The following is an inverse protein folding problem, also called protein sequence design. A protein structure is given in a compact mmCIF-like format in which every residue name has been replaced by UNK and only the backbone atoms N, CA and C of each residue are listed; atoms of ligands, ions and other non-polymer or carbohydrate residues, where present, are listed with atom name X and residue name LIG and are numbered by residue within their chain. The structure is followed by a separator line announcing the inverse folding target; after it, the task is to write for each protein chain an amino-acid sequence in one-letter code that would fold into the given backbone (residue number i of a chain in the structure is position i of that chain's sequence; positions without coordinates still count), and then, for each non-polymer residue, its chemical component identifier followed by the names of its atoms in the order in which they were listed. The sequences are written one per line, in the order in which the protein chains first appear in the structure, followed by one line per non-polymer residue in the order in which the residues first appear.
data_IF_486437433801
#
_entry.id   IF_486437433801
#
_cell.length_a   1.000
_cell.length_b   1.000
_cell.length_c   1.000
_cell.angle_alpha   90.00
_cell.angle_beta   90.00
_cell.angle_gamma   90.00
#
_symmetry.space_group_name_H-M   'P 1'
#
loop_
_entity.id
_entity.type
_entity.pdbx_description
1 polymer ?
#
# COMPACT_ATOMS: atom_id res chain seq x y z
N UNK A 1 -9.13 9.12 21.14
CA UNK A 1 -7.20 8.97 20.93
C UNK A 1 -7.14 9.41 19.58
N UNK A 2 -5.83 10.27 19.19
CA UNK A 2 -5.80 10.27 17.48
C UNK A 2 -4.97 8.86 17.15
N UNK A 3 -5.30 7.88 16.32
CA UNK A 3 -4.69 6.87 15.75
C UNK A 3 -3.73 7.64 14.78
N UNK A 4 -2.41 6.78 15.56
CA UNK A 4 -1.36 7.85 14.30
C UNK A 4 -1.17 6.85 13.12
N UNK A 5 -1.07 8.03 12.47
CA UNK A 5 -1.47 7.90 10.87
C UNK A 5 -0.23 7.03 10.53
N UNK A 6 0.19 6.26 9.80
CA UNK A 6 0.99 6.23 8.22
C UNK A 6 1.49 7.29 7.02
N UNK A 7 0.20 7.65 6.61
CA UNK A 7 -0.43 8.53 6.03
C UNK A 7 -0.44 9.89 5.90
N UNK A 8 0.50 10.78 4.37
CA UNK A 8 0.30 12.29 5.62
C UNK A 8 -0.91 13.15 5.19
N UNK A 9 -1.52 14.03 6.24
CA UNK A 9 -2.68 14.48 6.42
C UNK A 9 -3.00 15.14 5.16
N UNK A 10 -2.59 15.79 3.77
CA UNK A 10 -3.11 15.95 2.66
C UNK A 10 -4.08 14.41 1.82
N UNK A 11 -3.78 13.57 2.30
CA UNK A 11 -4.35 11.86 1.71
C UNK A 11 -5.56 11.70 2.88
N UNK A 12 -6.94 11.74 1.93
CA UNK A 12 -7.70 11.35 2.67
C UNK A 12 -8.01 10.08 4.07
N UNK A 13 -8.14 10.24 4.62
CA UNK A 13 -8.84 8.70 5.65
C UNK A 13 -9.47 7.69 4.62
N UNK A 14 -9.53 6.54 4.53
CA UNK A 14 -9.88 5.37 4.13
C UNK A 14 -10.17 4.35 5.04
N UNK A 15 -11.09 3.50 4.53
CA UNK A 15 -11.33 2.18 5.28
C UNK A 15 -10.38 1.34 5.01
N UNK A 16 -10.15 0.44 6.54
CA UNK A 16 -8.89 -0.19 6.58
C UNK A 16 -7.78 0.24 6.96
N UNK A 17 -7.50 1.54 6.76
CA UNK A 17 -6.37 2.14 6.85
C UNK A 17 -5.33 1.66 7.51
N UNK A 18 -3.91 1.67 7.89
CA UNK A 18 -2.88 1.01 8.85
C UNK A 18 -2.95 1.92 9.76
N UNK A 19 -2.89 1.61 10.57
CA UNK A 19 -2.54 2.22 11.73
C UNK A 19 -0.84 1.97 12.73
N UNK A 20 -0.73 2.61 13.58
CA UNK A 20 0.90 2.58 13.69
C UNK A 20 -0.05 1.59 15.41
N UNK A 21 -1.03 1.54 15.36
CA UNK A 21 -1.58 0.35 16.46
C UNK A 21 -1.51 -0.82 16.18
N UNK A 22 -1.40 -1.05 15.14
CA UNK A 22 -1.69 -2.49 14.21
C UNK A 22 -0.35 -2.73 13.74
N UNK A 23 0.28 -2.09 13.06
CA UNK A 23 1.16 -1.96 11.89
C UNK A 23 3.12 -1.42 12.80
N UNK A 24 3.82 -1.97 12.70
CA UNK A 24 5.58 -0.90 12.66
C UNK A 24 5.75 -0.69 11.11
N UNK A 25 6.68 -0.55 10.98
CA UNK A 25 7.80 -0.24 9.99
C UNK A 25 8.96 -0.41 10.61
N UNK A 26 9.64 -1.31 10.41
CA UNK A 26 10.91 -1.63 10.85
C UNK A 26 12.48 -1.97 9.99
N UNK A 27 13.33 -1.56 9.92
CA UNK A 27 14.36 -2.25 9.32
C UNK A 27 14.69 -3.95 10.16
N UNK A 28 14.44 -4.67 8.94
CA UNK A 28 14.07 -5.95 8.83
C UNK A 28 15.80 -7.09 8.78
N UNK A 29 16.19 -6.09 7.48
CA UNK A 29 17.74 -6.60 7.14
C UNK A 29 18.60 -5.72 6.60
N UNK A 30 20.19 -6.05 6.78
CA UNK A 30 21.48 -5.15 6.03
C UNK A 30 20.59 -4.83 4.87
N UNK A 31 20.29 -6.14 4.10
CA UNK A 31 20.05 -6.09 2.33
C UNK A 31 18.87 -5.76 1.84
N UNK A 32 17.46 -6.24 3.04
CA UNK A 32 16.12 -6.21 2.62
C UNK A 32 15.56 -4.30 3.00
N UNK A 33 16.43 -4.02 3.72
CA UNK A 33 15.45 -2.38 4.38
C UNK A 33 14.63 -2.68 5.36
N UNK A 34 13.76 -1.72 5.37
CA UNK A 34 12.49 -1.39 5.40
C UNK A 34 11.27 -2.40 5.14
N UNK A 35 10.62 -2.71 6.33
CA UNK A 35 9.47 -4.06 5.87
C UNK A 35 8.65 -3.34 7.11
N UNK A 36 6.91 -4.05 6.85
CA UNK A 36 6.03 -3.76 7.80
C UNK A 36 6.20 -5.00 8.60
N UNK A 37 5.76 -4.94 9.73
CA UNK A 37 5.51 -5.51 10.67
C UNK A 37 4.00 -5.84 11.40
N UNK A 38 3.38 -6.92 11.21
CA UNK A 38 1.92 -6.80 12.51
C UNK A 38 2.08 -6.69 13.75
N UNK A 39 1.62 -5.76 14.69
CA UNK A 39 1.55 -5.71 15.81
C UNK A 39 0.45 -6.20 16.43
N UNK A 40 -0.43 -6.95 16.14
CA UNK A 40 -1.86 -7.67 15.91
C UNK A 40 -2.08 -9.54 15.29
N UNK A 41 -2.66 -9.96 16.22
CA UNK A 41 -2.95 -10.88 15.19
C UNK A 41 -4.39 -10.36 13.79
N UNK A 42 -3.71 -11.28 12.68
CA UNK A 42 -5.18 -11.61 11.68
C UNK A 42 -5.58 -13.02 11.30
N UNK A 43 -6.72 -13.19 11.31
CA UNK A 43 -7.21 -14.70 11.15
C UNK A 43 -7.34 -14.51 9.69
N UNK A 44 -7.39 -16.10 9.00
CA UNK A 44 -7.41 -16.30 7.35
C UNK A 44 -8.69 -15.79 7.12
N UNK A 45 -8.89 -14.64 6.05
CA UNK A 45 -10.09 -14.27 5.36
C UNK A 45 -10.08 -12.41 5.93
N UNK A 46 -9.56 -12.52 7.25
CA UNK A 46 -9.49 -10.67 7.59
C UNK A 46 -8.74 -9.97 6.07
N UNK A 47 -9.42 -8.66 6.01
CA UNK A 47 -8.67 -7.54 5.64
C UNK A 47 -7.35 -7.02 6.19
N UNK A 48 -6.49 -7.18 5.87
CA UNK A 48 -5.35 -6.95 6.86
C UNK A 48 -4.87 -5.17 6.44
N UNK A 49 -4.95 -4.65 5.54
CA UNK A 49 -5.51 -3.37 5.60
C UNK A 49 -5.87 -2.77 4.01
N UNK A 50 -6.31 -1.50 3.98
CA UNK A 50 -6.49 -1.21 2.71
C UNK A 50 -4.93 0.05 2.52
N UNK A 51 -5.00 0.18 1.25
CA UNK A 51 -4.16 1.25 0.66
C UNK A 51 -4.18 2.44 0.01
N UNK A 52 -3.68 3.35 -0.20
CA UNK A 52 -3.46 4.49 -1.10
C UNK A 52 -2.96 5.13 -1.62
N UNK A 53 -2.51 5.67 -2.90
CA UNK A 53 -1.24 6.26 -3.23
C UNK A 53 -1.45 7.08 -4.89
N UNK A 54 -0.54 7.44 -5.53
CA UNK A 54 -0.41 7.93 -6.83
C UNK A 54 -0.63 7.46 -8.03
N UNK A 55 -1.39 7.68 -9.01
CA UNK A 55 -1.00 6.87 -10.28
C UNK A 55 -0.40 7.36 -10.69
N UNK A 56 1.13 6.14 -11.33
CA UNK A 56 1.99 7.02 -12.44
C UNK A 56 2.29 5.48 -13.47
N UNK A 57 3.01 6.29 -14.27
CA UNK A 57 2.94 5.50 -15.88
C UNK A 57 4.45 4.53 -15.57
N UNK A 58 4.94 5.31 -14.66
CA UNK A 58 6.71 4.73 -14.11
C UNK A 58 6.67 3.50 -13.07
N UNK A 59 7.55 2.54 -13.28
CA UNK A 59 7.80 1.46 -12.49
C UNK A 59 8.92 2.31 -11.20
N UNK A 60 8.58 1.91 -9.86
CA UNK A 60 9.28 1.60 -8.89
C UNK A 60 9.45 1.12 -7.83
N UNK A 61 10.23 0.98 -6.94
CA UNK A 61 10.18 -0.12 -6.02
C UNK A 61 8.95 0.15 -4.89
N UNK A 62 8.39 1.16 -5.30
CA UNK A 62 6.82 1.28 -3.96
C UNK A 62 5.82 1.46 -4.93
N UNK A 63 5.55 0.67 -6.49
CA UNK A 63 4.74 0.83 -6.81
C UNK A 63 4.34 -0.78 -7.33
N UNK A 64 2.68 -0.87 -7.10
CA UNK A 64 2.02 -1.81 -7.70
C UNK A 64 1.05 -1.52 -9.38
N UNK A 65 1.11 -2.56 -9.83
CA UNK A 65 0.48 -2.65 -11.34
C UNK A 65 -1.44 -2.67 -10.76
N UNK A 66 -1.86 -1.58 -11.35
CA UNK A 66 -3.41 -1.69 -11.27
C UNK A 66 -3.94 -2.45 -12.32
N UNK A 67 -3.44 -1.62 -13.08
CA UNK A 67 -3.45 -2.61 -15.14
C UNK A 67 -2.57 -2.20 -15.85
N UNK A 68 -2.52 -3.03 -16.90
CA UNK A 68 -1.25 -2.62 -18.29
C UNK A 68 -0.99 -1.29 -17.98
N UNK A 69 0.50 -0.89 -17.98
CA UNK A 69 0.91 0.92 -17.84
C UNK A 69 -0.07 1.81 -17.13
N UNK A 70 -0.66 1.43 -15.91
CA UNK A 70 -1.02 2.28 -14.48
C UNK A 70 -0.46 1.54 -13.47
N UNK A 71 -0.24 2.21 -12.71
CA UNK A 71 0.41 2.19 -11.45
C UNK A 71 0.70 2.75 -10.52
N UNK A 72 0.43 2.35 -9.18
CA UNK A 72 0.28 2.73 -8.08
C UNK A 72 1.37 3.21 -7.15
N UNK A 73 1.61 4.31 -6.94
CA UNK A 73 2.56 4.50 -6.13
C UNK A 73 2.44 4.99 -4.72
N UNK A 74 2.58 3.97 -3.51
CA UNK A 74 2.50 4.17 -2.16
C UNK A 74 3.82 4.73 -1.52
N UNK A 75 4.86 5.11 -1.57
CA UNK A 75 5.81 4.85 -0.50
C UNK A 75 5.55 5.35 1.18
N UNK A 76 4.35 4.97 1.49
CA UNK A 76 4.30 5.85 3.14
C UNK A 76 3.96 4.47 3.41
N UNK A 77 3.37 3.43 2.96
CA UNK A 77 2.81 2.39 3.62
C UNK A 77 3.05 0.76 2.98
N UNK A 78 2.14 1.00 1.67
CA UNK A 78 2.10 -0.55 0.91
C UNK A 78 4.01 -0.99 0.13
N UNK A 79 4.75 -0.03 -0.20
CA UNK A 79 5.75 0.25 -0.59
C UNK A 79 6.88 -0.21 0.03
N UNK A 80 6.65 -0.65 1.27
CA UNK A 80 7.17 -1.16 2.73
C UNK A 80 7.29 -2.52 2.61
N UNK A 81 6.19 -2.87 2.25
CA UNK A 81 5.65 -4.42 2.39
C UNK A 81 7.04 -5.26 1.51
N UNK A 82 7.36 -6.51 2.00
CA UNK A 82 8.28 -6.85 1.68
C UNK A 82 8.02 -8.33 0.70
N UNK A 83 8.65 -8.69 -0.65
CA UNK A 83 8.00 -9.54 -1.45
C UNK A 83 8.71 -10.93 -0.48
N UNK A 84 7.64 -11.87 -0.53
CA UNK A 84 8.44 -13.28 -0.14
C UNK A 84 7.66 -14.38 -0.96
N UNK A 85 8.21 -15.54 -1.32
CA UNK A 85 8.25 -16.58 -1.97
C UNK A 85 7.05 -16.97 -1.45
N UNK A 86 6.98 -17.29 -0.40
CA UNK A 86 5.88 -18.28 0.48
C UNK A 86 4.93 -17.12 1.14
N UNK A 87 4.22 -16.09 0.73
CA UNK A 87 3.52 -15.16 1.31
C UNK A 87 2.42 -15.19 2.67
N UNK A 88 1.95 -14.10 3.61
CA UNK A 88 1.15 -15.19 4.32
C UNK A 88 -0.51 -13.98 3.78
N UNK A 89 0.25 -12.97 2.87
CA UNK A 89 -1.07 -12.39 2.87
C UNK A 89 -0.77 -12.05 1.04
N UNK A 90 -2.58 -11.67 0.63
CA UNK A 90 -2.88 -11.36 -1.00
C UNK A 90 -3.16 -9.75 -0.73
N UNK A 91 -2.64 -9.23 -2.25
CA UNK A 91 -2.86 -8.22 -2.49
C UNK A 91 -3.72 -8.83 -3.43
N UNK A 92 -5.31 -7.82 -3.45
CA UNK A 92 -6.25 -7.89 -4.15
C UNK A 92 -6.34 -5.98 -4.58
N UNK A 93 -6.22 -5.77 -5.98
CA UNK A 93 -6.50 -4.40 -6.22
C UNK A 93 -7.17 -4.05 -7.44
N UNK A 94 -8.92 -3.38 -6.77
CA UNK A 94 -10.03 -3.43 -7.98
C UNK A 94 -9.80 -2.04 -8.31
N UNK A 95 -10.43 -2.26 -9.59
CA UNK A 95 -10.02 -0.90 -10.19
C UNK A 95 -11.39 -0.19 -10.19
N UNK A 96 -12.03 0.05 -8.93
CA UNK A 96 -13.70 -0.47 -9.56
C UNK A 96 -14.01 1.48 -10.07
N UNK A 97 -13.43 2.52 -10.14
CA UNK A 97 -13.27 3.88 -10.15
C UNK A 97 -11.92 4.41 -11.08
N UNK A 98 -11.38 4.29 -11.52
CA UNK A 98 -10.47 4.93 -12.75
C UNK A 98 -11.09 4.90 -13.63
N UNK A 99 -11.97 6.53 -13.93
CA UNK A 99 -12.30 7.26 -14.88
C UNK A 99 -10.47 7.76 -15.33
N UNK A 100 -10.47 7.34 -16.97
CA UNK A 100 -8.73 7.63 -17.59
C UNK A 100 -9.04 9.00 -17.11
N UNK A 101 -7.70 9.92 -16.83
CA UNK A 101 -7.88 10.94 -17.16
C UNK A 101 -8.03 11.04 -18.90
N UNK A 102 -9.15 11.80 -18.78
CA UNK A 102 -9.18 12.00 -20.82
C UNK A 102 -7.84 12.42 -21.05
N UNK A 103 -7.73 12.10 -22.42
CA UNK A 103 -6.52 12.37 -23.07
C UNK A 103 -6.70 13.60 -23.89
N UNK A 104 -5.67 14.86 -23.62
CA UNK A 104 -5.60 15.59 -24.09
C UNK A 104 -6.00 15.42 -25.86
N UNK A 105 -7.15 15.51 -26.29
CA UNK A 105 -7.72 15.59 -28.02
C UNK A 105 -6.63 16.65 -28.36
N UNK A 106 -5.07 16.99 -28.53
CA UNK A 106 -4.44 17.24 -29.96
C UNK A 106 -3.14 17.27 -30.00
#
# INVERSE_FOLDING_TARGET
MKKSRFYPDFVPPFPNEPTQERFAIRQIGDSEGQGVVALVNFEPGDVVFGFTGFFSSEITLFSLQVTPGLYLHDPFFMGKVLHACDPTCTVTCSAASLRPFGHPRR
#
